data_IF_132351059461
#
_entry.id   IF_132351059461
#
_cell.length_a   1.000
_cell.length_b   1.000
_cell.length_c   1.000
_cell.angle_alpha   90.00
_cell.angle_beta   90.00
_cell.angle_gamma   90.00
#
_symmetry.space_group_name_H-M   'P 1'
#
loop_
_entity.id
_entity.type
_entity.pdbx_description
1 polymer ?
#
# COMPACT_ATOMS: atom_id res chain seq x y z
N UNK A 1 9.27 0.83 10.34
CA UNK A 1 9.13 1.38 9.14
C UNK A 1 8.42 0.52 8.29
N UNK A 2 9.50 -0.92 8.46
CA UNK A 2 8.96 -2.24 7.16
C UNK A 2 7.63 -2.73 7.50
N UNK A 3 7.21 -2.78 8.46
CA UNK A 3 6.18 -2.94 8.99
C UNK A 3 4.57 -2.91 8.46
N UNK A 4 4.71 -1.52 8.78
CA UNK A 4 3.96 -0.56 8.33
C UNK A 4 3.54 -0.36 6.86
N UNK A 5 4.66 -0.18 6.06
CA UNK A 5 4.91 -0.54 4.80
C UNK A 5 4.34 -2.12 3.80
N UNK A 6 4.60 -2.53 4.75
CA UNK A 6 3.86 -4.31 4.60
C UNK A 6 1.76 -4.14 4.61
N UNK A 7 1.83 -3.89 5.74
CA UNK A 7 0.26 -3.34 5.93
C UNK A 7 -0.03 -2.83 5.00
N UNK A 8 0.60 -1.40 4.60
CA UNK A 8 -0.45 -0.71 2.86
C UNK A 8 -0.27 -1.29 2.14
N UNK A 9 0.72 -1.96 1.90
CA UNK A 9 0.56 -2.48 0.58
C UNK A 9 -0.35 -3.59 0.21
N UNK A 10 -0.44 -4.35 1.40
CA UNK A 10 -1.27 -5.31 1.72
C UNK A 10 -2.84 -4.89 1.11
N UNK A 11 -3.29 -3.62 1.84
CA UNK A 11 -4.19 -3.26 2.17
C UNK A 11 -4.70 -2.84 0.84
N UNK A 12 -3.22 -1.99 -0.10
CA UNK A 12 -4.04 -1.58 -1.12
C UNK A 12 -4.12 -2.24 -2.35
N UNK A 13 -3.20 -3.39 -2.32
CA UNK A 13 -3.60 -4.71 -3.19
C UNK A 13 -4.92 -5.47 -3.33
N UNK A 14 -5.26 -5.32 -1.85
CA UNK A 14 -6.75 -5.56 -1.43
C UNK A 14 -7.79 -4.97 -2.37
N UNK A 15 -7.66 -3.61 -1.73
CA UNK A 15 -9.01 -2.29 -1.98
C UNK A 15 -8.72 -1.95 -3.57
N UNK A 16 -7.55 -2.61 -4.08
CA UNK A 16 -7.42 -2.57 -5.47
C UNK A 16 -8.39 -3.67 -6.30
N UNK A 17 -8.25 -5.06 -5.95
CA UNK A 17 -8.90 -6.03 -6.32
C UNK A 17 -10.36 -5.68 -5.85
N UNK A 18 -10.85 -5.28 -4.63
CA UNK A 18 -12.16 -4.89 -3.91
C UNK A 18 -13.22 -4.17 -5.55
N UNK A 19 -12.64 -2.58 -5.46
CA UNK A 19 -12.63 -1.89 -6.62
C UNK A 19 -12.66 -2.03 -8.26
N UNK A 20 -11.35 -3.22 -8.50
CA UNK A 20 -11.66 -3.42 -9.43
C UNK A 20 -12.40 -4.58 -10.13
N UNK A 21 -13.06 -5.20 -9.19
CA UNK A 21 -14.78 -5.99 -9.94
C UNK A 21 -15.48 -5.34 -9.99
N UNK A 22 -15.53 -4.16 -8.96
CA UNK A 22 -16.50 -3.18 -9.49
C UNK A 22 -16.42 -2.42 -10.69
N UNK A 23 -15.64 -1.80 -10.97
CA UNK A 23 -15.44 -0.89 -11.98
C UNK A 23 -15.30 -2.00 -13.52
N UNK A 24 -14.95 -3.33 -13.17
CA UNK A 24 -15.35 -3.50 -14.62
C UNK A 24 -16.55 -4.30 -14.67
N UNK A 25 -17.11 -4.88 -14.39
CA UNK A 25 -18.65 -5.12 -13.92
C UNK A 25 -19.53 -3.77 -14.44
N UNK A 26 -19.52 -2.91 -14.12
CA UNK A 26 -19.86 -1.22 -14.63
C UNK A 26 -19.47 -0.34 -15.43
N UNK A 27 -18.61 -1.17 -16.34
CA UNK A 27 -17.21 -0.55 -17.94
C UNK A 27 -16.50 1.07 -17.35
N UNK A 28 -16.19 0.50 -16.27
CA UNK A 28 -15.51 1.65 -15.30
C UNK A 28 -13.86 1.80 -16.01
N UNK A 29 -13.62 1.32 -17.37
CA UNK A 29 -12.65 0.68 -17.85
C UNK A 29 -11.10 1.50 -17.60
N UNK A 30 -11.38 3.11 -17.50
CA UNK A 30 -10.48 4.47 -17.38
C UNK A 30 -10.25 4.06 -15.73
N UNK A 31 -11.24 4.41 -14.70
CA UNK A 31 -10.93 4.61 -13.26
C UNK A 31 -10.17 3.12 -12.91
N UNK A 32 -10.64 1.46 -13.56
CA UNK A 32 -9.76 0.65 -13.52
C UNK A 32 -8.41 0.87 -13.76
N UNK A 33 -7.97 1.12 -14.87
CA UNK A 33 -6.73 1.67 -15.56
C UNK A 33 -5.76 2.47 -14.55
N UNK A 34 -6.61 3.09 -14.08
CA UNK A 34 -6.06 4.74 -12.65
C UNK A 34 -5.42 3.95 -11.75
N UNK A 35 -6.23 3.22 -11.29
CA UNK A 35 -6.01 2.20 -10.21
C UNK A 35 -5.11 1.23 -10.32
N UNK A 36 -4.95 0.14 -11.71
CA UNK A 36 -3.77 -0.32 -11.55
C UNK A 36 -2.56 0.39 -11.89
N UNK A 37 -2.33 1.27 -12.64
CA UNK A 37 -1.20 2.16 -12.42
C UNK A 37 -0.51 2.08 -11.51
N UNK A 38 -1.28 3.33 -10.36
CA UNK A 38 -1.37 3.66 -8.84
C UNK A 38 -0.91 1.84 -8.14
N UNK A 39 -1.70 1.31 -7.86
CA UNK A 39 -1.58 0.02 -7.40
C UNK A 39 -0.20 -0.68 -7.51
N UNK A 40 0.63 -0.82 -9.18
CA UNK A 40 1.62 -1.56 -9.69
C UNK A 40 2.75 -0.39 -9.51
N UNK A 41 2.85 0.58 -9.63
CA UNK A 41 3.86 1.50 -8.98
C UNK A 41 3.93 1.18 -7.67
N UNK A 42 2.68 1.14 -7.04
CA UNK A 42 3.48 1.21 -5.07
C UNK A 42 3.83 -0.31 -5.22
N UNK A 43 3.39 -1.20 -5.49
CA UNK A 43 3.39 -2.44 -5.16
C UNK A 43 5.36 -2.72 -5.42
N UNK A 44 5.35 -2.44 -6.72
CA UNK A 44 7.04 -2.49 -7.13
C UNK A 44 7.67 -1.73 -6.42
N UNK A 45 7.52 -0.57 -6.05
CA UNK A 45 8.48 0.06 -5.03
C UNK A 45 8.25 -0.42 -3.75
N UNK A 46 7.51 -1.19 -3.38
CA UNK A 46 7.47 -1.56 -1.89
C UNK A 46 8.15 -3.15 -1.89
N UNK A 47 8.04 -3.73 -3.14
CA UNK A 47 8.58 -5.25 -3.21
C UNK A 47 9.77 -4.65 -3.43
N UNK A 48 10.57 -3.47 -4.23
CA UNK A 48 11.97 -3.09 -4.58
C UNK A 48 12.44 -2.82 -3.00
N UNK A 49 11.72 -2.03 -1.99
CA UNK A 49 12.51 -1.47 -1.38
C UNK A 49 12.62 -2.83 0.19
N UNK A 50 11.91 -4.06 0.02
CA UNK A 50 11.87 -5.02 0.91
C UNK A 50 13.19 -5.97 0.89
N UNK A 51 13.36 -6.08 -0.61
CA UNK A 51 14.21 -7.41 -0.70
C UNK A 51 15.34 -6.25 -1.03
N UNK A 52 15.77 -5.05 -1.31
CA UNK A 52 16.80 -4.20 -0.93
C UNK A 52 17.34 -4.30 0.65
N UNK A 53 16.27 -4.37 1.55
CA UNK A 53 16.90 -4.47 2.94
C UNK A 53 17.05 -5.86 3.09
N UNK A 54 16.22 -6.56 2.84
CA UNK A 54 16.38 -8.04 2.62
C UNK A 54 17.59 -8.17 2.35
N UNK A 55 18.38 -7.91 1.36
CA UNK A 55 19.79 -7.99 0.80
C UNK A 55 20.97 -7.44 1.47
N UNK A 56 20.95 -6.34 1.85
CA UNK A 56 21.55 -5.51 2.89
C UNK A 56 21.70 -6.80 4.30
N UNK A 57 20.44 -6.51 5.08
CA UNK A 57 20.47 -6.73 6.06
C UNK A 57 19.26 -7.82 6.38
N UNK A 58 19.34 -9.45 6.27
CA UNK A 58 18.21 -10.83 6.31
C UNK A 58 17.25 -10.68 8.18
N UNK A 59 18.65 -9.99 8.95
CA UNK A 59 17.75 -9.47 10.19
C UNK A 59 16.98 -8.34 10.79
N UNK A 60 16.99 -7.56 9.40
CA UNK A 60 16.06 -6.25 9.84
C UNK A 60 14.33 -6.29 9.52
N UNK A 61 13.97 -7.26 9.20
CA UNK A 61 12.82 -7.73 9.22
C UNK A 61 12.37 -8.87 9.98
N UNK A 62 13.28 -9.42 10.70
CA UNK A 62 13.13 -10.77 11.56
C UNK A 62 13.00 -9.85 13.14
N UNK A 63 14.01 -8.63 13.67
CA UNK A 63 14.37 -7.76 14.18
C UNK A 63 12.48 -7.29 14.84
N UNK A 64 11.77 -6.69 13.84
CA UNK A 64 10.48 -6.53 14.11
C UNK A 64 9.92 -6.96 15.12
N UNK A 65 8.99 -7.08 16.29
CA UNK A 65 9.04 -7.94 17.21
C UNK A 65 7.78 -8.18 17.02
N UNK A 66 6.40 -7.66 16.13
CA UNK A 66 5.43 -8.05 15.61
C UNK A 66 5.80 -9.44 14.80
N UNK A 67 6.87 -9.37 13.78
CA UNK A 67 7.26 -10.36 12.63
C UNK A 67 8.21 -11.66 13.30
N UNK A 68 8.65 -11.39 14.51
CA UNK A 68 9.84 -12.38 14.20
C UNK A 68 9.24 -13.91 14.71
N UNK A 69 7.83 -13.73 14.88
CA UNK A 69 7.00 -15.25 15.35
C UNK A 69 6.50 -15.72 14.00
N UNK A 70 6.87 -14.72 12.32
CA UNK A 70 6.15 -15.08 11.66
C UNK A 70 7.11 -15.91 10.71
N UNK A 71 6.70 -16.95 9.77
CA UNK A 71 7.10 -17.51 8.80
C UNK A 71 8.52 -16.49 8.26
N UNK A 72 9.54 -16.66 7.62
CA UNK A 72 10.27 -16.02 7.00
C UNK A 72 9.83 -16.13 5.55
N UNK A 73 9.32 -17.11 5.11
CA UNK A 73 8.63 -17.25 3.98
C UNK A 73 7.62 -16.84 3.91
N UNK A 74 6.40 -16.52 4.71
CA UNK A 74 5.39 -16.10 4.58
C UNK A 74 5.42 -13.86 4.24
N UNK A 75 6.46 -13.58 5.43
CA UNK A 75 6.70 -12.39 5.01
C UNK A 75 7.36 -12.24 3.94
N UNK A 76 8.22 -12.86 3.05
CA UNK A 76 8.54 -12.74 1.35
C UNK A 76 7.42 -13.20 0.74
N UNK A 77 6.77 -13.74 0.48
CA UNK A 77 5.12 -13.77 0.18
C UNK A 77 4.44 -12.52 0.21
N UNK A 78 4.39 -12.37 1.56
CA UNK A 78 3.22 -10.83 1.45
C UNK A 78 4.45 -9.60 0.71
N UNK A 79 5.48 -9.88 0.35
CA UNK A 79 6.16 -8.15 0.14
C UNK A 79 5.93 -8.70 -1.62
N UNK A 80 5.61 -10.22 -2.10
CA UNK A 80 6.05 -10.62 -3.69
C UNK A 80 4.91 -10.77 -4.36
N UNK A 81 3.90 -11.09 -3.78
CA UNK A 81 2.96 -11.78 -4.65
C UNK A 81 2.01 -10.81 -5.30
N UNK A 82 1.87 -9.55 -4.64
CA UNK A 82 0.88 -8.44 -5.16
C UNK A 82 1.29 -8.03 -6.68
N UNK A 83 2.67 -8.09 -6.98
CA UNK A 83 3.36 -8.05 -8.29
C UNK A 83 2.89 -9.09 -9.77
N UNK A 84 3.07 -10.45 -9.07
CA UNK A 84 2.99 -11.24 -10.50
C UNK A 84 1.02 -10.95 -9.73
N UNK A 85 0.52 -10.95 -9.11
CA UNK A 85 -1.08 -10.94 -9.11
C UNK A 85 -1.65 -9.73 -10.23
N UNK A 86 -0.75 -9.00 -9.61
CA UNK A 86 -1.49 -7.51 -10.89
C UNK A 86 -0.60 -7.84 -12.77
N UNK A 87 0.22 -8.49 -12.92
CA UNK A 87 0.64 -8.64 -13.92
C UNK A 87 -0.03 -10.21 -14.44
N UNK A 88 -1.08 -11.28 -14.02
CA UNK A 88 -2.01 -11.20 -14.45
C UNK A 88 -3.43 -10.67 -14.28
N UNK A 89 -3.72 -9.97 -13.93
CA UNK A 89 -4.31 -9.09 -13.65
C UNK A 89 -4.61 -8.11 -15.46
N UNK A 90 -3.46 -7.92 -15.48
CA UNK A 90 -3.14 -7.25 -16.91
C UNK A 90 -3.35 -8.00 -17.53
N UNK A 91 -2.48 -9.21 -17.76
CA UNK A 91 -3.00 -9.76 -19.03
C UNK A 91 -4.94 -10.13 -19.37
N UNK A 92 -5.61 -10.62 -18.28
CA UNK A 92 -6.37 -11.05 -18.07
C UNK A 92 -7.42 -9.74 -18.91
N UNK A 93 -7.14 -8.75 -17.98
CA UNK A 93 -8.03 -7.35 -18.12
C UNK A 93 -7.66 -6.17 -18.99
N UNK A 94 -6.55 -6.21 -19.09
CA UNK A 94 -5.58 -5.14 -20.47
C UNK A 94 -5.46 -3.86 -20.57
N UNK A 95 -5.58 -3.17 -18.99
CA UNK A 95 -5.63 -2.17 -18.61
C UNK A 95 -5.07 -0.97 -19.96
N UNK A 96 -6.29 -0.16 -19.92
CA UNK A 96 -5.81 1.12 -20.79
C UNK A 96 -4.18 1.70 -20.61
N UNK A 97 -3.65 2.16 -21.35
CA UNK A 97 -2.60 3.35 -21.39
C UNK A 97 -2.81 4.12 -20.47
N UNK A 98 -2.63 5.02 -19.37
CA UNK A 98 -3.03 5.87 -18.60
C UNK A 98 -1.73 6.57 -17.82
N UNK A 99 -1.73 7.99 -17.85
CA UNK A 99 -0.89 8.90 -17.20
C UNK A 99 -0.56 8.29 -15.68
N UNK A 100 0.58 7.87 -15.25
CA UNK A 100 1.04 7.73 -14.36
C UNK A 100 0.27 9.21 -12.81
N UNK A 101 0.68 10.14 -13.46
CA UNK A 101 0.20 11.22 -12.77
C UNK A 101 -0.95 11.56 -12.33
N UNK A 102 -1.88 11.26 -13.59
CA UNK A 102 -3.50 11.33 -13.41
C UNK A 102 -3.85 10.37 -12.49
N UNK A 103 -3.20 9.22 -12.72
CA UNK A 103 -3.71 7.90 -11.67
C UNK A 103 -3.72 8.26 -10.37
N UNK A 104 -2.28 8.77 -10.19
CA UNK A 104 -1.92 9.18 -8.79
C UNK A 104 -3.04 10.51 -7.97
N UNK A 105 -3.61 11.29 -8.84
CA UNK A 105 -4.36 12.14 -8.25
C UNK A 105 -5.73 11.60 -8.49
N UNK A 106 -6.05 10.61 -8.91
CA UNK A 106 -7.49 9.85 -9.12
C UNK A 106 -7.44 8.73 -8.01
N UNK A 107 -6.45 8.19 -7.37
CA UNK A 107 -6.02 7.42 -6.20
C UNK A 107 -6.04 8.42 -4.98
N UNK A 108 -5.38 9.68 -4.83
CA UNK A 108 -5.28 10.26 -3.84
C UNK A 108 -6.37 10.26 -2.80
N UNK A 109 -7.61 10.47 -3.23
CA UNK A 109 -8.91 10.38 -2.49
C UNK A 109 -8.93 8.89 -1.73
N UNK A 110 -8.29 8.11 -1.95
CA UNK A 110 -8.12 6.74 -1.41
C UNK A 110 -7.24 6.60 -0.05
N UNK A 111 -6.25 7.83 -0.66
CA UNK A 111 -5.26 8.03 0.31
C UNK A 111 -5.51 8.77 1.30
N UNK A 112 -6.53 9.79 0.70
CA UNK A 112 -7.11 10.31 2.20
C UNK A 112 -8.23 9.91 2.51
N UNK A 113 -8.72 8.93 2.34
CA UNK A 113 -9.81 8.12 3.19
C UNK A 113 -9.15 7.08 4.24
N UNK A 114 -8.30 6.62 4.13
CA UNK A 114 -6.92 6.02 5.02
C UNK A 114 -6.62 6.25 5.55
N UNK A 115 -6.51 7.69 5.48
CA UNK A 115 -5.33 8.53 6.86
C UNK A 115 -6.75 8.65 7.40
N UNK A 116 -8.02 9.04 6.93
CA UNK A 116 -9.02 9.24 8.15
C UNK A 116 -9.11 8.13 9.07
N UNK A 117 -9.46 6.80 8.30
CA UNK A 117 -9.42 5.78 8.74
C UNK A 117 -8.86 5.28 10.19
N UNK A 118 -7.08 5.90 9.78
CA UNK A 118 -6.63 5.96 10.80
C UNK A 118 -6.51 7.12 12.03
N UNK A 119 -6.66 7.68 11.47
CA UNK A 119 -6.79 9.33 12.58
C UNK A 119 -8.44 9.29 13.35
N UNK A 120 -9.16 8.24 12.82
CA UNK A 120 -10.71 7.65 13.63
C UNK A 120 -9.64 6.59 14.91
N UNK A 121 -8.89 5.85 14.00
CA UNK A 121 -8.73 5.02 14.99
C UNK A 121 -7.61 5.39 16.28
N UNK A 122 -6.96 6.55 16.36
CA UNK A 122 -6.23 7.17 17.07
C UNK A 122 -7.45 8.30 17.95
N UNK A 123 -8.51 8.71 17.61
CA UNK A 123 -9.23 9.78 18.04
C UNK A 123 -10.07 8.84 19.31
N UNK A 124 -10.79 7.81 18.69
CA UNK A 124 -11.75 6.89 19.52
C UNK A 124 -11.38 5.93 20.41
N UNK A 125 -10.39 5.03 19.72
CA UNK A 125 -9.46 3.99 20.55
C UNK A 125 -7.99 4.02 21.11
N UNK A 126 -7.34 5.55 20.86
CA UNK A 126 -6.20 5.66 21.50
C UNK A 126 -5.30 4.36 20.45
N UNK A 127 -5.46 3.88 18.81
CA UNK A 127 -4.83 2.74 18.46
C UNK A 127 -4.70 3.63 17.37
N UNK A 128 -3.57 3.20 16.58
CA UNK A 128 -3.24 3.15 15.75
C UNK A 128 -1.95 2.00 14.87
N UNK A 129 -2.11 1.68 13.08
CA UNK A 129 -1.45 0.46 13.21
C UNK A 129 -0.06 1.17 12.80
N UNK A 130 0.65 2.50 13.30
CA UNK A 130 1.42 3.16 13.63
C UNK A 130 1.39 3.78 14.28
N UNK A 131 2.25 2.60 15.80
CA UNK A 131 2.18 3.31 17.17
C UNK A 131 2.89 4.65 17.36
N UNK A 132 4.70 4.09 16.51
CA UNK A 132 4.94 5.37 16.30
C UNK A 132 4.37 7.16 16.33
N UNK A 133 3.22 6.96 15.70
CA UNK A 133 2.83 8.39 14.92
C UNK A 133 1.66 8.67 16.63
N UNK A 134 1.59 8.25 17.44
CA UNK A 134 0.77 7.99 18.30
C UNK A 134 1.40 9.63 19.38
N UNK A 135 2.80 9.15 18.96
CA UNK A 135 3.67 10.39 19.87
C UNK A 135 3.55 11.40 18.94
N UNK A 136 2.78 11.54 17.64
CA UNK A 136 2.72 13.04 17.61
C UNK A 136 1.63 13.96 17.51
N UNK A 137 1.56 15.10 17.82
CA UNK A 137 0.12 16.08 17.59
C UNK A 137 -0.44 15.51 16.40
N UNK A 138 -1.77 16.02 16.09
CA UNK A 138 -2.36 16.02 15.18
C UNK A 138 -1.82 16.85 13.71
N UNK A 139 -1.27 18.04 14.03
CA UNK A 139 -0.90 18.43 12.82
C UNK A 139 0.22 17.47 12.01
N UNK A 140 1.00 17.27 13.09
CA UNK A 140 2.27 16.69 12.82
C UNK A 140 1.90 14.89 12.26
N UNK A 141 1.21 14.04 12.74
CA UNK A 141 0.46 13.23 11.63
C UNK A 141 -0.08 13.59 10.61
N UNK A 142 -0.73 14.28 10.20
CA UNK A 142 -1.21 14.68 9.14
C UNK A 142 -0.17 15.08 8.15
N UNK A 143 1.10 15.85 8.55
CA UNK A 143 2.05 15.90 7.57
C UNK A 143 2.70 14.58 7.74
N UNK A 144 2.68 13.79 8.76
CA UNK A 144 3.72 12.55 8.04
C UNK A 144 2.78 11.37 7.18
N UNK A 145 1.41 11.75 7.67
CA UNK A 145 0.70 10.82 6.32
C UNK A 145 0.99 11.34 4.52
N UNK A 146 0.77 13.03 5.11
CA UNK A 146 1.16 13.76 3.52
C UNK A 146 2.97 13.28 2.94
N UNK A 147 3.48 13.31 3.34
CA UNK A 147 4.74 12.89 3.44
C UNK A 147 5.00 11.82 2.70
N UNK A 148 4.31 10.72 3.34
CA UNK A 148 4.67 9.03 3.12
C UNK A 148 3.70 9.21 1.33
N UNK A 149 2.73 10.12 1.02
CA UNK A 149 2.36 10.09 -0.59
C UNK A 149 2.68 11.10 -0.88
N UNK A 150 3.58 11.74 -0.57
CA UNK A 150 4.31 13.27 -1.32
C UNK A 150 5.80 12.44 -1.48
N UNK A 151 6.56 11.69 -1.28
CA UNK A 151 7.77 11.37 -1.39
C UNK A 151 8.25 10.15 -2.09
N UNK A 152 7.24 10.16 -2.82
CA UNK A 152 7.03 8.98 -3.71
C UNK A 152 6.91 9.46 -4.97
#
# INVERSE_FOLDING_TARGET
>A
MLKFFTCITQNLVFMYYLTSIIFLLFGYKNLHAYFYVSTFAYDMTMMSIYWAANFYDQTMITSIEDLKYMPIWFNHFAHTYGLPALLLDAYLCIPKCVSFKKSMMVSFPLGMAYNIYVETGILLWNTSPYPEILKYGFPLRYISYVSVWLNL
#
